data_IF_405713715739
#
_entry.id   IF_405713715739
#
_cell.length_a   1.000
_cell.length_b   1.000
_cell.length_c   1.000
_cell.angle_alpha   90.00
_cell.angle_beta   90.00
_cell.angle_gamma   90.00
#
_symmetry.space_group_name_H-M   'P 1'
#
loop_
_entity.id
_entity.type
_entity.pdbx_description
1 polymer ?
#
# COMPACT_ATOMS: atom_id res chain seq x y z
N UNK A 1 -25.00 33.40 90.66
CA UNK A 1 -24.75 31.31 90.66
C UNK A 1 -24.54 31.77 89.08
N UNK A 2 -23.38 30.13 88.71
CA UNK A 2 -23.05 30.10 87.70
C UNK A 2 -22.61 30.46 86.68
N UNK A 3 -20.98 31.12 86.66
CA UNK A 3 -20.11 29.92 85.31
C UNK A 3 -20.65 30.44 83.94
N UNK A 4 -19.89 30.43 82.86
CA UNK A 4 -18.50 30.15 82.24
C UNK A 4 -18.05 30.23 80.74
N UNK A 5 -17.08 30.67 80.29
CA UNK A 5 -16.78 30.52 79.17
C UNK A 5 -16.61 31.14 77.81
N UNK A 6 -15.62 32.23 77.27
CA UNK A 6 -14.92 32.01 76.16
C UNK A 6 -15.13 31.83 74.70
N UNK A 7 -15.28 32.54 73.70
CA UNK A 7 -14.93 32.06 72.46
C UNK A 7 -13.92 32.93 71.39
N UNK A 8 -12.92 33.26 71.24
CA UNK A 8 -11.90 33.78 70.45
C UNK A 8 -12.38 33.41 68.89
N UNK A 9 -12.96 34.46 68.39
CA UNK A 9 -12.88 34.67 66.91
C UNK A 9 -11.71 35.11 66.48
N UNK A 10 -10.97 34.32 65.64
CA UNK A 10 -9.84 33.84 64.76
C UNK A 10 -10.35 34.17 63.35
N UNK A 11 -10.90 35.49 63.05
CA UNK A 11 -11.05 35.20 61.42
C UNK A 11 -9.69 34.59 60.95
N UNK A 12 -9.63 33.26 60.39
CA UNK A 12 -8.51 32.85 59.31
C UNK A 12 -9.06 33.30 57.93
N UNK A 13 -8.76 34.22 57.21
CA UNK A 13 -9.14 34.82 56.04
C UNK A 13 -8.29 33.71 55.46
N UNK A 14 -8.86 32.98 54.70
CA UNK A 14 -8.35 31.77 53.63
C UNK A 14 -7.76 32.83 52.87
N UNK A 15 -6.63 33.46 52.04
CA UNK A 15 -6.57 33.47 50.81
C UNK A 15 -6.46 32.06 50.40
N UNK A 16 -6.71 31.39 49.48
CA UNK A 16 -5.94 30.66 48.32
C UNK A 16 -5.48 31.11 47.27
N UNK A 17 -4.07 31.44 47.62
CA UNK A 17 -2.84 31.86 46.97
C UNK A 17 -2.70 30.53 46.07
N UNK A 18 -3.63 30.94 44.96
CA UNK A 18 -3.47 29.69 43.96
C UNK A 18 -1.88 29.76 43.31
N UNK A 19 -1.61 28.40 44.08
CA UNK A 19 0.09 28.12 43.42
C UNK A 19 0.59 28.31 42.34
N UNK A 20 1.40 29.18 42.06
CA UNK A 20 1.75 29.29 40.75
C UNK A 20 2.65 28.31 39.90
N UNK A 21 2.85 27.73 40.71
CA UNK A 21 3.13 26.34 40.38
C UNK A 21 2.79 25.04 39.99
N UNK A 22 1.37 25.56 40.97
CA UNK A 22 0.42 24.24 40.13
C UNK A 22 -0.50 25.02 39.05
N UNK A 23 -0.54 25.92 39.13
CA UNK A 23 -1.15 26.72 37.74
C UNK A 23 0.13 26.65 36.09
N UNK A 24 1.35 26.62 36.69
CA UNK A 24 2.00 26.40 35.62
C UNK A 24 1.70 24.66 34.44
N UNK A 25 2.07 24.06 35.87
CA UNK A 25 1.78 22.71 35.87
C UNK A 25 0.46 22.30 35.30
N UNK A 26 -0.32 22.69 35.30
CA UNK A 26 -1.56 22.45 34.70
C UNK A 26 -1.52 23.28 33.15
N UNK A 27 -1.18 24.35 33.29
CA UNK A 27 -0.84 25.08 31.80
C UNK A 27 0.22 23.85 30.91
N UNK A 28 1.18 23.30 31.58
CA UNK A 28 2.29 22.80 30.60
C UNK A 28 1.41 21.60 30.15
N UNK A 29 0.52 20.62 31.51
CA UNK A 29 0.03 19.62 31.04
C UNK A 29 -1.24 19.76 29.88
N UNK A 30 -1.93 20.84 30.05
CA UNK A 30 -2.55 21.17 28.97
C UNK A 30 -2.42 21.50 27.42
N UNK A 31 -0.93 22.07 27.61
CA UNK A 31 -0.05 22.38 26.04
C UNK A 31 0.23 21.15 25.47
N UNK A 32 0.67 20.26 26.39
CA UNK A 32 1.45 19.10 26.03
C UNK A 32 0.14 17.76 25.26
N UNK A 33 -0.95 17.91 25.92
CA UNK A 33 -2.29 17.46 25.28
C UNK A 33 -2.74 18.29 23.69
N UNK A 34 -3.03 19.34 24.24
CA UNK A 34 -3.18 19.65 22.86
C UNK A 34 -2.06 20.02 21.51
N UNK A 35 -0.86 19.99 22.23
CA UNK A 35 0.70 19.58 20.98
C UNK A 35 0.29 18.09 20.88
N UNK A 36 0.27 17.13 21.32
CA UNK A 36 -0.77 15.67 21.22
C UNK A 36 -1.43 15.85 19.88
N UNK A 37 -2.93 16.11 20.42
CA UNK A 37 -3.98 15.91 19.30
C UNK A 37 -3.39 16.85 17.85
N UNK A 38 -2.84 17.55 18.09
CA UNK A 38 -2.82 18.26 17.01
C UNK A 38 -1.31 17.44 16.38
N UNK A 39 -0.45 16.83 17.03
CA UNK A 39 0.41 15.50 16.56
C UNK A 39 -0.26 14.60 15.73
N UNK A 40 -1.25 13.89 16.82
CA UNK A 40 -1.82 13.01 16.18
C UNK A 40 -3.20 13.33 14.49
N UNK A 41 -3.16 14.22 15.08
CA UNK A 41 -4.58 15.10 13.49
C UNK A 41 -3.68 14.91 12.25
N UNK A 42 -1.99 15.66 12.38
CA UNK A 42 -1.18 15.74 11.14
C UNK A 42 -0.54 14.38 10.63
N UNK A 43 -0.43 13.53 12.00
CA UNK A 43 -0.27 12.01 11.38
C UNK A 43 -1.23 10.95 10.91
N UNK A 44 -2.64 11.50 11.01
CA UNK A 44 -4.19 10.87 10.55
C UNK A 44 -3.71 11.60 8.80
N UNK A 45 -4.02 13.06 9.12
CA UNK A 45 -3.96 13.87 7.74
C UNK A 45 -2.72 13.08 6.65
N UNK A 46 -1.45 13.00 7.04
CA UNK A 46 -0.41 12.44 6.23
C UNK A 46 -0.81 11.40 5.71
N UNK A 47 -0.96 10.09 6.52
CA UNK A 47 -1.16 8.94 6.24
C UNK A 47 -2.54 8.88 5.15
N UNK A 48 -3.47 9.41 5.17
CA UNK A 48 -4.59 9.66 4.37
C UNK A 48 -4.17 10.77 3.39
N UNK A 49 -3.45 11.37 2.77
CA UNK A 49 -3.63 12.41 1.55
C UNK A 49 -2.09 11.58 1.05
N UNK A 50 -3.17 11.68 -0.66
CA UNK A 50 -2.00 11.14 -1.80
C UNK A 50 -0.80 12.32 -2.56
N UNK A 51 0.51 11.71 -2.33
CA UNK A 51 1.50 11.75 -2.20
C UNK A 51 2.53 11.43 -3.16
N UNK A 52 3.81 11.85 -3.56
CA UNK A 52 4.95 11.38 -4.22
C UNK A 52 5.02 9.81 -4.47
N UNK A 53 4.35 9.52 -3.32
CA UNK A 53 4.52 7.23 -3.65
C UNK A 53 3.10 7.23 -4.58
N UNK A 54 2.17 8.12 -4.53
CA UNK A 54 0.89 7.68 -5.64
C UNK A 54 1.48 7.79 -7.34
N UNK A 55 2.00 9.42 -6.76
CA UNK A 55 2.24 10.29 -8.10
C UNK A 55 3.49 8.86 -9.10
N UNK A 56 3.98 8.36 -8.48
CA UNK A 56 4.89 6.93 -9.37
C UNK A 56 4.27 6.21 -10.08
N UNK A 57 2.68 5.61 -9.55
CA UNK A 57 2.28 4.91 -10.20
C UNK A 57 1.40 5.81 -11.26
N UNK A 58 1.72 6.92 -11.76
CA UNK A 58 1.01 8.10 -12.83
C UNK A 58 1.33 7.36 -14.66
N UNK A 59 2.15 6.38 -14.41
CA UNK A 59 2.64 6.70 -15.42
C UNK A 59 1.97 4.92 -16.05
N UNK A 60 1.11 4.22 -15.31
CA UNK A 60 0.30 2.92 -15.47
C UNK A 60 -0.70 3.36 -15.73
N UNK A 61 -1.30 4.53 -15.46
CA UNK A 61 -2.49 5.36 -15.96
C UNK A 61 -2.80 5.25 -17.67
N UNK A 62 -3.78 4.59 -17.76
CA UNK A 62 -4.40 4.56 -19.78
C UNK A 62 -4.88 3.29 -20.29
N UNK A 63 -4.78 3.36 -21.49
CA UNK A 63 -5.07 1.97 -22.25
C UNK A 63 -3.83 1.41 -22.64
N UNK A 64 -3.80 0.10 -22.50
CA UNK A 64 -2.60 -0.44 -23.65
C UNK A 64 -2.65 -1.64 -24.22
N UNK A 65 -2.57 -2.15 -25.22
CA UNK A 65 -2.25 -3.26 -25.65
C UNK A 65 -1.12 -4.18 -25.20
N UNK A 66 -1.47 -4.97 -24.88
CA UNK A 66 -0.19 -6.10 -23.72
C UNK A 66 0.23 -7.10 -24.80
N UNK A 67 1.39 -7.55 -25.28
CA UNK A 67 2.42 -8.56 -25.25
C UNK A 67 2.02 -9.36 -23.88
N UNK A 68 1.56 -10.69 -23.80
CA UNK A 68 1.76 -11.45 -22.53
C UNK A 68 2.85 -12.87 -23.28
N UNK A 69 3.91 -12.78 -22.25
CA UNK A 69 4.78 -14.43 -22.61
C UNK A 69 4.48 -15.36 -21.71
N UNK A 70 4.38 -16.30 -21.84
CA UNK A 70 4.31 -17.21 -20.78
C UNK A 70 5.39 -18.41 -20.58
N UNK A 71 6.17 -18.58 -19.89
CA UNK A 71 7.29 -19.81 -19.79
C UNK A 71 6.42 -20.78 -18.87
N UNK A 72 6.47 -22.21 -19.72
CA UNK A 72 6.04 -23.06 -18.49
C UNK A 72 7.25 -23.91 -18.28
N UNK A 73 8.07 -23.94 -19.27
CA UNK A 73 9.51 -24.37 -18.90
C UNK A 73 10.91 -23.12 -18.77
N UNK A 74 11.27 -22.84 -18.37
CA UNK A 74 12.51 -21.74 -18.73
C UNK A 74 13.32 -22.46 -19.56
N UNK A 75 13.56 -23.73 -20.40
CA UNK A 75 14.36 -24.58 -21.19
C UNK A 75 13.84 -23.52 -22.58
N UNK A 76 12.33 -23.21 -22.44
CA UNK A 76 11.75 -23.93 -23.94
C UNK A 76 11.05 -22.32 -24.37
N UNK A 77 11.08 -21.82 -25.04
CA UNK A 77 10.61 -20.36 -26.03
C UNK A 77 9.11 -20.28 -25.38
N UNK A 78 9.08 -19.24 -24.72
CA UNK A 78 7.80 -19.07 -24.43
C UNK A 78 6.03 -18.69 -25.41
N UNK A 79 5.33 -19.05 -24.93
CA UNK A 79 3.82 -18.83 -25.73
C UNK A 79 3.33 -17.37 -25.56
N UNK A 80 3.22 -16.75 -26.85
CA UNK A 80 2.56 -15.01 -26.58
C UNK A 80 1.35 -15.33 -26.66
N UNK A 81 0.85 -14.57 -25.73
CA UNK A 81 -0.44 -14.42 -26.82
C UNK A 81 -0.69 -12.47 -26.55
N UNK A 82 -2.31 -12.05 -26.65
CA UNK A 82 -2.45 -10.52 -26.82
C UNK A 82 -3.56 -10.63 -25.68
N UNK A 83 -3.04 -8.88 -25.14
CA UNK A 83 -4.61 -8.66 -24.44
C UNK A 83 -4.47 -7.36 -24.08
N UNK A 84 -5.90 -6.45 -23.67
CA UNK A 84 -5.77 -4.86 -23.66
C UNK A 84 -5.84 -4.93 -22.26
N UNK A 85 -5.02 -3.65 -21.41
CA UNK A 85 -5.49 -3.38 -20.24
C UNK A 85 -5.75 -1.69 -20.11
N UNK A 86 -6.80 -1.61 -19.02
CA UNK A 86 -7.14 -0.70 -19.08
C UNK A 86 -7.07 -0.70 -17.18
N UNK A 87 -6.29 1.28 -17.06
CA UNK A 87 -5.70 1.12 -15.63
C UNK A 87 -6.17 2.71 -15.81
N UNK A 88 -6.42 2.81 -14.22
CA UNK A 88 -7.41 4.28 -13.68
C UNK A 88 -7.40 4.37 -12.03
N UNK A 89 -7.41 5.73 -11.62
CA UNK A 89 -7.23 5.70 -10.28
C UNK A 89 -8.38 5.87 -9.72
N UNK A 90 -8.89 5.31 -8.69
CA UNK A 90 -10.11 4.86 -8.08
C UNK A 90 -9.85 5.43 -6.31
N UNK A 91 -10.93 6.21 -5.76
CA UNK A 91 -10.93 6.63 -4.46
C UNK A 91 -10.40 7.44 -4.21
N UNK A 92 -10.26 8.38 -5.35
CA UNK A 92 -9.49 9.91 -5.18
C UNK A 92 -7.71 9.43 -5.10
N UNK A 93 -7.11 9.17 -6.38
CA UNK A 93 -6.04 8.50 -6.69
C UNK A 93 -5.29 8.01 -5.34
N UNK A 94 -6.25 7.20 -4.91
CA UNK A 94 -5.24 6.33 -3.46
C UNK A 94 -4.76 5.19 -4.36
N UNK A 95 -5.95 4.12 -5.44
CA UNK A 95 -5.28 2.97 -5.80
C UNK A 95 -5.72 3.05 -7.09
N UNK A 96 -4.46 2.57 -8.05
CA UNK A 96 -4.93 1.99 -9.37
C UNK A 96 -4.99 0.73 -9.39
N UNK A 97 -6.93 1.09 -10.11
CA UNK A 97 -7.31 -0.42 -10.71
C UNK A 97 -6.68 -0.71 -12.18
N UNK A 98 -6.15 -1.83 -12.40
CA UNK A 98 -6.18 -2.46 -13.62
C UNK A 98 -7.02 -3.15 -14.07
N UNK A 99 -7.56 -3.69 -15.20
CA UNK A 99 -8.12 -4.60 -16.03
C UNK A 99 -7.71 -4.89 -16.94
N UNK A 100 -7.53 -6.24 -17.03
CA UNK A 100 -6.66 -6.39 -18.26
C UNK A 100 -7.93 -7.81 -18.78
N UNK A 101 -8.16 -7.66 -20.51
CA UNK A 101 -8.88 -8.73 -21.16
C UNK A 101 -8.34 -9.03 -22.55
N UNK A 102 -8.42 -10.36 -22.27
CA UNK A 102 -7.67 -10.80 -23.47
C UNK A 102 -8.04 -12.44 -23.84
N UNK A 103 -6.96 -12.69 -24.70
CA UNK A 103 -6.49 -14.37 -24.80
C UNK A 103 -5.18 -14.89 -24.30
N UNK A 104 -5.14 -15.97 -23.32
CA UNK A 104 -4.15 -16.49 -23.12
C UNK A 104 -4.25 -17.84 -22.99
N UNK A 105 -2.92 -18.45 -24.29
CA UNK A 105 -2.98 -19.90 -24.98
C UNK A 105 -4.61 -20.34 -25.70
N UNK A 106 -5.12 -19.80 -26.27
CA UNK A 106 -6.12 -19.94 -26.86
C UNK A 106 -7.54 -19.83 -25.59
N UNK A 107 -7.37 -19.66 -24.81
CA UNK A 107 -8.35 -18.93 -24.50
C UNK A 107 -9.39 -17.93 -23.78
N UNK A 108 -10.42 -17.26 -22.75
CA UNK A 108 -10.90 -16.16 -22.92
C UNK A 108 -10.23 -15.90 -21.60
N UNK A 109 -9.10 -14.72 -21.30
CA UNK A 109 -8.67 -14.48 -20.09
C UNK A 109 -9.10 -13.39 -19.65
N UNK A 110 -9.16 -12.98 -18.46
CA UNK A 110 -9.71 -11.48 -17.44
C UNK A 110 -9.18 -11.71 -16.38
N UNK A 111 -8.61 -10.42 -15.89
CA UNK A 111 -8.14 -10.38 -14.74
C UNK A 111 -7.92 -9.12 -14.24
N UNK A 112 -8.17 -8.70 -12.86
CA UNK A 112 -8.28 -7.37 -11.87
C UNK A 112 -7.28 -7.16 -10.99
N UNK A 113 -6.45 -5.76 -11.18
CA UNK A 113 -5.05 -5.81 -10.27
C UNK A 113 -5.46 -4.06 -9.82
N UNK A 114 -5.10 -4.55 -8.33
CA UNK A 114 -4.71 -3.42 -7.49
C UNK A 114 -3.26 -2.80 -7.28
N UNK A 115 -3.24 -1.31 -7.13
CA UNK A 115 -1.57 -1.05 -7.00
C UNK A 115 -1.70 0.15 -6.06
N UNK A 116 -1.18 -0.18 -5.07
CA UNK A 116 -1.18 1.70 -4.07
C UNK A 116 0.31 1.77 -2.98
N UNK A 117 0.14 2.42 -2.94
CA UNK A 117 1.14 3.20 -1.90
C UNK A 117 0.55 3.17 -0.83
N UNK A 118 0.94 2.81 -0.05
CA UNK A 118 0.56 3.22 1.69
C UNK A 118 1.60 4.42 2.68
N UNK A 119 1.06 5.51 2.80
CA UNK A 119 1.89 6.35 3.55
C UNK A 119 2.53 6.10 4.86
N UNK A 120 1.79 4.77 5.27
CA UNK A 120 1.97 4.68 7.13
C UNK A 120 3.20 3.75 6.93
N UNK A 121 2.84 2.35 6.49
CA UNK A 121 4.54 1.56 6.10
C UNK A 121 5.42 1.89 5.07
N UNK A 122 4.91 3.21 4.32
CA UNK A 122 6.08 3.36 2.75
C UNK A 122 6.03 2.41 1.80
N UNK A 123 5.52 1.31 2.15
CA UNK A 123 5.43 0.18 1.12
C UNK A 123 4.15 0.20 -0.37
N UNK A 124 4.93 -0.10 -1.21
CA UNK A 124 3.60 -0.59 -2.06
C UNK A 124 3.04 -1.54 -2.20
N UNK A 125 2.03 -1.86 -2.02
CA UNK A 125 1.02 -3.12 -2.02
C UNK A 125 0.04 -3.81 -2.92
N UNK A 126 0.45 -4.77 -3.99
CA UNK A 126 -0.40 -4.80 -5.37
C UNK A 126 -1.36 -6.38 -5.07
N UNK A 127 -2.59 -6.08 -5.55
CA UNK A 127 -3.20 -7.35 -5.12
C UNK A 127 -3.37 -8.23 -6.90
N UNK A 128 -4.25 -9.20 -7.42
CA UNK A 128 -4.31 -9.66 -8.41
C UNK A 128 -5.28 -10.71 -8.44
N UNK A 129 -6.52 -10.53 -8.92
CA UNK A 129 -7.42 -11.47 -9.56
C UNK A 129 -7.59 -12.03 -10.81
N UNK A 130 -7.71 -13.60 -11.47
CA UNK A 130 -8.25 -13.42 -12.93
C UNK A 130 -8.98 -15.03 -13.02
N UNK A 131 -9.28 -14.73 -14.50
CA UNK A 131 -10.52 -16.23 -14.30
C UNK A 131 -9.66 -17.80 -14.51
N UNK A 132 -8.62 -17.33 -14.53
CA UNK A 132 -7.77 -18.46 -14.07
C UNK A 132 -7.16 -19.04 -13.14
N UNK A 133 -8.08 -18.74 -11.89
CA UNK A 133 -7.65 -19.01 -10.62
C UNK A 133 -8.91 -18.67 -9.86
N UNK A 134 -9.37 -19.33 -8.45
CA UNK A 134 -10.10 -18.91 -7.27
C UNK A 134 -8.81 -17.86 -6.28
N UNK A 135 -8.17 -17.85 -6.36
CA UNK A 135 -7.21 -17.74 -5.56
C UNK A 135 -7.23 -15.88 -5.28
N UNK A 136 -6.89 -15.01 -4.19
CA UNK A 136 -6.08 -13.81 -4.74
C UNK A 136 -4.71 -13.28 -4.58
N UNK A 137 -3.72 -13.10 -5.19
CA UNK A 137 -2.38 -12.87 -4.81
C UNK A 137 -2.04 -11.19 -4.13
N UNK A 138 -1.41 -11.82 -3.06
CA UNK A 138 -1.05 -10.49 -2.59
C UNK A 138 0.23 -10.10 -2.91
N UNK A 139 0.89 -8.77 -2.95
CA UNK A 139 2.38 -8.35 -3.47
C UNK A 139 2.79 -7.36 -2.58
N UNK A 140 3.54 -7.39 -1.88
CA UNK A 140 4.31 -6.06 -1.05
C UNK A 140 5.75 -5.52 -1.80
N UNK A 141 6.23 -4.62 -1.74
CA UNK A 141 7.46 -4.17 -1.91
C UNK A 141 8.03 -2.56 -2.07
N UNK A 142 8.30 -1.96 -3.30
CA UNK A 142 8.49 -0.93 -3.82
C UNK A 142 9.46 -0.61 -4.97
N UNK A 143 9.58 0.54 -5.62
CA UNK A 143 10.44 0.71 -6.15
C UNK A 143 11.66 1.18 -6.09
N UNK A 144 12.97 0.72 -6.41
CA UNK A 144 13.70 1.75 -6.53
C UNK A 144 14.30 3.35 -6.33
N UNK A 145 14.73 3.52 -6.49
CA UNK A 145 15.45 5.38 -5.94
C UNK A 145 15.05 5.60 -7.32
N UNK A 146 15.37 5.54 -8.30
CA UNK A 146 14.99 5.72 -9.74
C UNK A 146 13.60 6.00 -9.96
N UNK A 147 12.18 5.45 -9.15
CA UNK A 147 11.19 5.13 -9.57
C UNK A 147 10.82 4.44 -10.97
N UNK A 148 12.08 3.69 -11.56
CA UNK A 148 11.73 3.06 -12.85
C UNK A 148 11.72 1.38 -12.72
N UNK A 149 11.93 1.27 -12.13
CA UNK A 149 12.04 -0.22 -11.45
C UNK A 149 11.29 -0.72 -10.08
N UNK A 150 10.66 -1.60 -10.19
CA UNK A 150 9.56 -1.73 -9.17
C UNK A 150 9.79 -3.52 -8.70
N UNK A 151 10.45 -4.02 -7.30
CA UNK A 151 10.01 -5.77 -6.83
C UNK A 151 8.72 -5.57 -6.00
N UNK A 152 8.34 -6.72 -6.24
CA UNK A 152 7.37 -6.38 -4.91
C UNK A 152 7.06 -7.73 -4.93
N UNK A 153 6.85 -8.96 -3.33
CA UNK A 153 7.19 -10.30 -2.90
C UNK A 153 5.66 -10.13 -2.63
N UNK A 154 5.40 -11.60 -3.06
CA UNK A 154 4.18 -12.51 -2.29
C UNK A 154 4.00 -14.02 -1.73
N UNK A 155 3.31 -14.57 -1.44
CA UNK A 155 3.31 -16.12 -1.09
C UNK A 155 2.02 -16.36 -1.80
N UNK A 156 2.06 -17.43 -2.63
CA UNK A 156 0.59 -18.25 -2.55
C UNK A 156 0.39 -19.89 -2.54
N UNK A 157 -0.28 -20.08 -1.82
CA UNK A 157 -0.60 -21.77 -2.03
C UNK A 157 0.09 -22.29 -3.19
N UNK A 158 0.52 -23.31 -3.22
CA UNK A 158 1.38 -24.35 -4.18
C UNK A 158 0.41 -24.77 -4.40
N UNK A 159 -0.31 -25.62 -5.71
CA UNK A 159 -1.62 -25.90 -6.18
C UNK A 159 -1.15 -27.40 -5.55
N UNK A 160 -0.06 -28.30 -5.81
CA UNK A 160 0.11 -29.37 -5.61
C UNK A 160 0.13 -30.02 -4.20
N UNK A 161 0.70 -29.09 -2.97
CA UNK A 161 1.02 -29.73 -1.83
C UNK A 161 0.50 -28.31 -0.77
N UNK A 162 -0.25 -27.35 -1.65
CA UNK A 162 -0.94 -26.36 -0.39
C UNK A 162 -0.40 -25.76 0.56
N UNK A 163 0.96 -25.74 0.38
CA UNK A 163 2.37 -25.15 1.32
C UNK A 163 2.57 -23.79 1.21
N UNK A 164 2.80 -22.60 1.16
CA UNK A 164 3.18 -21.64 0.73
C UNK A 164 4.23 -21.61 -0.12
N UNK A 165 4.17 -21.05 -1.31
CA UNK A 165 5.20 -20.96 -2.65
C UNK A 165 5.55 -18.84 -2.39
N UNK A 166 7.49 -19.14 -2.39
CA UNK A 166 7.03 -17.49 -2.92
C UNK A 166 7.10 -17.17 -4.63
N UNK A 167 6.36 -16.30 -4.82
CA UNK A 167 6.14 -15.34 -6.27
C UNK A 167 6.58 -13.82 -5.77
N UNK A 168 7.36 -13.39 -7.16
CA UNK A 168 7.90 -11.91 -7.21
C UNK A 168 7.44 -11.31 -8.21
N UNK A 169 6.53 -10.24 -8.45
CA UNK A 169 6.38 -9.14 -9.14
C UNK A 169 7.58 -8.01 -9.43
N UNK A 170 7.98 -8.14 -10.56
CA UNK A 170 9.23 -7.11 -10.81
C UNK A 170 8.81 -6.60 -12.08
N UNK A 171 8.34 -4.97 -12.20
CA UNK A 171 8.44 -4.33 -12.94
C UNK A 171 9.40 -3.57 -13.27
N UNK A 172 9.23 -2.64 -14.71
CA UNK A 172 9.95 -1.70 -15.05
C UNK A 172 9.38 -0.43 -16.02
N UNK A 173 9.43 0.35 -16.00
CA UNK A 173 8.60 1.68 -16.47
C UNK A 173 9.69 2.42 -17.04
N UNK A 174 8.87 2.78 -19.08
CA UNK A 174 9.89 3.14 -19.62
C UNK A 174 9.10 4.87 -19.72
N UNK A 175 9.95 5.85 -20.01
CA UNK A 175 9.18 7.41 -20.12
C UNK A 175 8.43 7.79 -20.73
N UNK A 176 8.24 6.92 -22.06
CA UNK A 176 6.84 6.91 -22.60
C UNK A 176 5.58 6.36 -21.85
N UNK A 177 5.69 5.75 -20.83
CA UNK A 177 4.61 5.22 -19.77
C UNK A 177 3.97 4.05 -19.99
N UNK A 178 5.00 3.15 -20.83
CA UNK A 178 5.05 2.49 -20.97
C UNK A 178 5.69 1.32 -20.43
N UNK A 179 5.03 -0.38 -19.94
CA UNK A 179 5.95 -0.50 -18.83
C UNK A 179 6.19 -2.37 -19.25
N UNK A 180 7.19 -2.90 -18.76
CA UNK A 180 7.30 -4.51 -18.59
C UNK A 180 7.22 -5.17 -17.21
N UNK A 181 5.76 -6.22 -16.78
CA UNK A 181 5.56 -6.54 -15.04
C UNK A 181 5.94 -8.04 -15.79
N UNK A 182 7.21 -8.49 -15.16
CA UNK A 182 7.37 -9.73 -14.95
C UNK A 182 6.89 -10.32 -13.62
N UNK A 183 6.25 -12.05 -13.79
CA UNK A 183 5.96 -12.90 -12.81
C UNK A 183 6.92 -13.86 -12.70
N UNK A 184 7.49 -13.97 -11.52
CA UNK A 184 8.70 -14.92 -11.12
C UNK A 184 7.76 -15.62 -9.90
N UNK A 185 7.91 -17.06 -10.06
CA UNK A 185 7.91 -18.19 -9.52
C UNK A 185 8.52 -19.57 -9.93
N UNK A 186 8.12 -20.61 -8.48
CA UNK A 186 8.77 -21.82 -8.91
C UNK A 186 8.15 -22.77 -9.75
N UNK A 187 6.92 -22.01 -10.34
CA UNK A 187 5.97 -23.22 -11.55
C UNK A 187 5.62 -24.82 -10.31
N UNK A 188 5.98 -25.79 -10.91
CA UNK A 188 6.14 -27.21 -10.61
C UNK A 188 7.42 -27.19 -10.12
N UNK A 189 8.12 -27.07 -10.45
CA UNK A 189 9.46 -27.33 -10.08
C UNK A 189 10.05 -26.64 -8.92
N UNK A 190 11.27 -26.47 -8.19
CA UNK A 190 11.85 -25.89 -7.06
C UNK A 190 12.17 -24.86 -6.77
N UNK A 191 12.99 -24.31 -7.90
CA UNK A 191 13.54 -23.08 -8.62
C UNK A 191 12.55 -22.39 -9.15
N UNK A 192 12.84 -21.09 -8.72
CA UNK A 192 12.48 -19.39 -9.19
C UNK A 192 12.48 -19.31 -10.47
N UNK A 193 12.04 -19.09 -11.82
CA UNK A 193 12.22 -18.53 -12.86
C UNK A 193 11.21 -17.40 -13.04
N UNK A 194 11.18 -17.18 -14.45
CA UNK A 194 10.35 -16.02 -14.85
C UNK A 194 9.34 -16.65 -15.81
N UNK A 195 8.01 -16.69 -14.96
CA UNK A 195 6.89 -17.46 -15.68
C UNK A 195 5.90 -16.75 -16.30
N UNK A 196 6.05 -15.37 -16.04
CA UNK A 196 4.86 -14.71 -17.51
C UNK A 196 5.74 -13.10 -17.56
N UNK A 197 6.10 -12.88 -18.83
CA UNK A 197 6.25 -11.50 -18.78
C UNK A 197 4.91 -10.39 -19.42
N UNK A 198 4.10 -9.77 -18.83
CA UNK A 198 3.46 -8.87 -19.49
C UNK A 198 4.16 -7.51 -20.37
N UNK A 199 3.73 -7.55 -21.45
CA UNK A 199 4.59 -5.71 -22.23
C UNK A 199 3.04 -4.54 -22.42
N UNK A 200 3.28 -3.64 -21.85
CA UNK A 200 2.77 -2.75 -21.61
C UNK A 200 2.77 -1.81 -23.03
N UNK A 201 2.17 -1.94 -24.07
CA UNK A 201 2.65 -0.29 -24.72
C UNK A 201 1.40 0.61 -25.02
N UNK A 202 1.74 1.88 -24.64
CA UNK A 202 0.01 2.51 -24.96
C UNK A 202 -0.41 2.64 -25.88
N UNK A 203 -1.83 2.00 -26.32
CA UNK A 203 -2.23 2.64 -27.46
C UNK A 203 -2.77 3.84 -27.85
N UNK A 204 -2.72 4.14 -29.08
CA UNK A 204 -2.79 4.99 -29.56
C UNK A 204 -4.01 5.73 -29.73
#
# INVERSE_FOLDING_TARGET
MKTSYRLAGLLAAILCLANPVLAKDASQAAANVAAKESAEAKALEKAMTPGEGQKRLQAMIGTFDVVIRTWVDPSKPPVESSATSVSAWVLGDRYVQMMLSGDLQGQPFSGIGYIAFDNVSKLYQATWMDNGSTGMIWYQGGFDASGKSATMKGSVPDPLTGKPSPVELRMKVSDDGGHVTELWGKGLGSKMFKMMELRYTRSR
#
